data_IF_822547324908
#
_entry.id   IF_822547324908
#
_cell.length_a   1.000
_cell.length_b   1.000
_cell.length_c   1.000
_cell.angle_alpha   90.00
_cell.angle_beta   90.00
_cell.angle_gamma   90.00
#
_symmetry.space_group_name_H-M   'P 1'
#
loop_
_entity.id
_entity.type
_entity.pdbx_description
1 polymer ?
#
# COMPACT_ATOMS: atom_id res chain seq x y z
N UNK A 1 14.89 -2.32 -17.43
CA UNK A 1 16.27 -1.49 -16.65
C UNK A 1 15.30 -1.15 -15.91
N UNK A 2 14.06 -0.05 -15.54
CA UNK A 2 13.59 0.14 -14.50
C UNK A 2 12.63 -0.75 -13.51
N UNK A 3 12.49 -1.97 -13.79
CA UNK A 3 12.13 -2.89 -12.88
C UNK A 3 13.49 -4.02 -12.14
N UNK A 4 14.55 -3.91 -12.38
CA UNK A 4 15.97 -4.54 -12.00
C UNK A 4 16.02 -3.56 -10.99
N UNK A 5 16.07 -2.14 -11.18
CA UNK A 5 16.23 -0.95 -10.04
C UNK A 5 15.71 -1.05 -9.12
N UNK A 6 14.19 -1.46 -9.07
CA UNK A 6 13.11 -1.22 -8.00
C UNK A 6 13.46 -2.85 -7.23
N UNK A 7 13.59 -3.74 -7.45
CA UNK A 7 14.30 -5.00 -6.87
C UNK A 7 15.10 -4.58 -5.66
N UNK A 8 16.40 -4.19 -6.33
CA UNK A 8 17.84 -4.02 -6.34
C UNK A 8 17.38 -2.92 -4.51
N UNK A 9 16.65 -1.90 -4.86
CA UNK A 9 16.24 -0.58 -3.86
C UNK A 9 14.96 -1.50 -2.70
N UNK A 10 14.38 -2.52 -2.98
CA UNK A 10 13.05 -2.99 -2.72
C UNK A 10 13.61 -4.01 -1.65
N UNK A 11 14.98 -4.66 -1.99
CA UNK A 11 15.67 -5.81 -1.02
C UNK A 11 16.17 -5.11 0.78
N UNK A 12 17.00 -4.01 0.22
CA UNK A 12 17.80 -3.35 1.51
C UNK A 12 16.75 -2.28 2.48
N UNK A 13 15.61 -2.31 1.75
CA UNK A 13 14.54 -1.66 2.55
C UNK A 13 13.20 -2.49 3.31
N UNK A 14 13.33 -3.50 2.26
CA UNK A 14 12.36 -4.83 3.63
C UNK A 14 13.50 -5.14 4.70
N UNK A 15 14.77 -4.99 4.14
CA UNK A 15 15.92 -5.70 5.51
C UNK A 15 15.57 -4.62 6.70
N UNK A 16 15.68 -3.08 6.25
CA UNK A 16 16.02 -1.88 7.38
C UNK A 16 14.00 -2.08 8.18
N UNK A 17 12.84 -2.39 7.41
CA UNK A 17 12.07 -2.66 7.89
C UNK A 17 11.84 -3.52 8.73
N UNK A 18 12.20 -5.01 8.28
CA UNK A 18 11.97 -6.40 8.82
C UNK A 18 12.69 -6.11 9.75
N UNK A 19 13.92 -5.51 10.22
CA UNK A 19 14.90 -5.56 11.50
C UNK A 19 14.15 -4.45 12.14
N UNK A 20 13.66 -3.29 11.94
CA UNK A 20 13.12 -2.09 12.52
C UNK A 20 11.67 -2.91 13.58
N UNK A 21 11.40 -3.43 12.83
CA UNK A 21 9.75 -4.36 13.57
C UNK A 21 10.16 -5.47 14.35
N UNK A 22 11.16 -6.32 13.97
CA UNK A 22 11.21 -6.88 14.63
C UNK A 22 12.29 -6.47 16.25
N UNK A 23 12.85 -5.88 16.45
CA UNK A 23 13.62 -4.84 17.02
C UNK A 23 12.36 -4.33 18.42
N UNK A 24 11.42 -3.52 17.53
CA UNK A 24 10.39 -3.48 18.04
C UNK A 24 9.60 -4.68 19.16
N UNK A 25 9.77 -5.59 18.33
CA UNK A 25 8.68 -6.25 19.28
C UNK A 25 9.18 -7.06 20.25
N UNK A 26 11.19 -7.35 20.18
CA UNK A 26 11.68 -8.57 21.08
C UNK A 26 12.14 -7.60 22.18
N UNK A 27 12.84 -5.92 21.98
CA UNK A 27 13.84 -5.66 22.44
C UNK A 27 13.39 -4.62 23.51
N UNK A 28 13.49 -4.65 24.91
CA UNK A 28 12.76 -3.48 25.87
C UNK A 28 13.75 -1.99 25.74
N UNK A 29 13.18 -1.44 24.31
CA UNK A 29 14.12 -0.29 24.58
C UNK A 29 13.61 0.95 25.18
N UNK A 30 14.44 2.00 25.08
CA UNK A 30 13.89 3.12 25.84
C UNK A 30 13.18 3.64 25.20
N UNK A 31 12.36 4.93 25.54
CA UNK A 31 11.30 5.54 24.65
C UNK A 31 11.98 5.97 23.64
N UNK A 32 13.36 7.00 24.21
CA UNK A 32 13.71 7.13 23.05
C UNK A 32 14.70 6.62 21.58
N UNK A 33 14.62 5.13 22.12
CA UNK A 33 15.22 4.34 21.30
C UNK A 33 13.80 3.85 20.18
N UNK A 34 12.93 3.79 20.78
CA UNK A 34 11.84 3.56 20.05
C UNK A 34 11.25 4.47 19.24
N UNK A 35 11.72 5.76 19.40
CA UNK A 35 11.16 6.55 18.46
C UNK A 35 11.92 6.97 17.62
N UNK A 36 13.35 6.93 18.03
CA UNK A 36 14.28 6.67 16.87
C UNK A 36 14.16 5.68 15.54
N UNK A 37 13.70 4.35 16.09
CA UNK A 37 13.52 3.21 15.35
C UNK A 37 12.50 3.05 14.22
N UNK A 38 11.25 3.88 15.20
CA UNK A 38 10.02 4.48 14.66
C UNK A 38 10.18 4.99 13.17
N UNK A 39 11.05 6.33 13.51
CA UNK A 39 11.28 7.37 12.58
C UNK A 39 12.15 6.61 11.17
N UNK A 40 12.89 5.29 11.50
CA UNK A 40 13.87 4.82 10.43
C UNK A 40 12.85 3.98 9.98
N UNK A 41 11.75 3.01 10.48
CA UNK A 41 10.29 2.36 9.92
C UNK A 41 9.95 3.26 9.22
N UNK A 42 9.26 4.70 9.47
CA UNK A 42 8.67 5.21 8.93
C UNK A 42 9.46 6.06 7.30
N UNK A 43 10.79 5.88 7.91
CA UNK A 43 11.41 6.53 6.36
C UNK A 43 11.59 5.53 5.39
N UNK A 44 11.85 4.02 5.85
CA UNK A 44 11.95 2.88 4.89
C UNK A 44 11.09 2.40 4.06
N UNK A 45 9.28 3.04 4.67
CA UNK A 45 8.28 2.75 4.16
C UNK A 45 8.25 4.05 3.33
N UNK A 46 8.30 5.62 3.81
CA UNK A 46 8.47 6.23 2.61
C UNK A 46 9.21 6.14 1.47
N UNK A 47 10.07 5.47 1.41
CA UNK A 47 11.64 5.34 0.30
C UNK A 47 10.96 4.07 -0.49
N UNK A 48 10.28 3.39 -0.36
CA UNK A 48 9.33 2.26 -0.72
C UNK A 48 8.52 2.68 -1.57
N UNK A 49 7.64 3.42 -1.09
CA UNK A 49 6.00 4.14 -1.28
C UNK A 49 6.68 4.69 -2.93
N UNK A 50 7.94 5.77 -2.68
CA UNK A 50 8.80 6.43 -3.69
C UNK A 50 8.72 6.03 -4.81
N UNK A 51 9.43 4.27 -4.56
CA UNK A 51 9.91 3.49 -5.59
C UNK A 51 8.59 3.11 -6.38
N UNK A 52 7.84 2.16 -5.63
CA UNK A 52 6.46 2.23 -6.26
C UNK A 52 6.19 2.95 -6.98
N UNK A 53 6.02 4.47 -6.44
CA UNK A 53 5.04 5.37 -6.98
C UNK A 53 5.82 5.68 -8.57
N UNK A 54 7.31 5.38 -8.78
CA UNK A 54 8.34 5.66 -9.74
C UNK A 54 7.75 4.70 -10.82
N UNK A 55 7.56 3.47 -10.30
CA UNK A 55 7.27 2.08 -11.29
C UNK A 55 6.03 2.72 -11.75
N UNK A 56 5.02 2.83 -11.50
CA UNK A 56 3.36 2.60 -11.64
C UNK A 56 3.60 3.82 -12.38
N UNK A 57 4.56 5.23 -12.54
CA UNK A 57 4.59 5.77 -13.62
C UNK A 57 5.15 5.62 -14.73
N UNK A 58 6.10 4.88 -14.88
CA UNK A 58 6.87 4.06 -15.98
C UNK A 58 5.95 3.03 -16.57
N UNK A 59 4.57 2.17 -15.74
CA UNK A 59 4.69 1.37 -16.39
C UNK A 59 2.86 1.60 -16.34
N UNK A 60 2.78 2.20 -17.74
CA UNK A 60 1.45 2.19 -18.21
C UNK A 60 0.59 0.61 -18.26
N UNK A 61 0.11 0.74 -17.16
CA UNK A 61 -0.83 -0.71 -17.70
C UNK A 61 -1.62 -1.00 -16.41
N UNK A 62 -2.92 -1.72 -15.62
CA UNK A 62 -3.31 -1.72 -14.62
C UNK A 62 -3.38 -2.31 -14.21
N UNK A 63 -3.36 -1.89 -12.62
CA UNK A 63 -3.04 -2.91 -11.52
C UNK A 63 -4.30 -3.60 -11.20
N UNK A 64 -4.39 -4.94 -10.56
CA UNK A 64 -5.57 -5.59 -10.17
C UNK A 64 -5.46 -4.88 -8.66
N UNK A 65 -6.98 -4.43 -8.36
CA UNK A 65 -7.20 -3.29 -7.01
C UNK A 65 -7.41 -4.44 -5.96
N UNK A 66 -7.18 -4.00 -4.76
CA UNK A 66 -7.63 -4.69 -3.47
C UNK A 66 -8.80 -3.47 -3.39
N UNK A 67 -9.54 -3.53 -3.76
CA UNK A 67 -10.80 -2.84 -3.91
C UNK A 67 -12.18 -3.48 -2.79
N UNK A 68 -12.00 -2.45 -2.00
CA UNK A 68 -12.54 -2.55 -0.46
C UNK A 68 -13.38 -1.58 -0.76
N UNK A 69 -14.71 -2.08 0.04
CA UNK A 69 -15.99 -1.07 -0.11
C UNK A 69 -15.50 -0.07 1.09
N UNK A 70 -14.92 1.10 0.78
CA UNK A 70 -14.87 2.12 1.83
C UNK A 70 -16.35 3.07 1.90
N UNK A 71 -15.78 3.97 2.74
CA UNK A 71 -16.98 5.33 3.27
C UNK A 71 -15.90 6.11 3.25
N UNK A 72 -15.86 6.95 2.13
CA UNK A 72 -15.31 7.72 1.81
C UNK A 72 -15.27 9.19 2.58
N UNK A 73 -16.17 9.45 3.37
CA UNK A 73 -16.34 10.23 5.18
C UNK A 73 -15.18 9.96 6.16
N UNK A 74 -14.89 8.73 6.19
CA UNK A 74 -13.95 8.30 7.05
C UNK A 74 -12.15 8.45 6.04
N UNK A 75 -11.64 8.46 4.90
CA UNK A 75 -10.95 8.68 4.70
C UNK A 75 -10.82 10.17 4.48
N UNK A 76 -11.70 11.28 4.31
CA UNK A 76 -11.45 12.39 4.24
C UNK A 76 -11.23 12.64 5.83
N UNK A 77 -11.92 12.24 6.90
CA UNK A 77 -11.28 13.00 8.10
C UNK A 77 -9.76 12.29 8.57
N UNK A 78 -9.60 11.39 7.93
CA UNK A 78 -8.31 10.69 8.81
C UNK A 78 -6.94 11.95 7.85
N UNK A 79 -7.06 11.55 6.49
CA UNK A 79 -6.78 12.63 5.96
C UNK A 79 -6.46 14.34 6.59
N UNK A 80 -7.23 14.78 7.17
CA UNK A 80 -8.07 15.77 7.33
C UNK A 80 -7.53 16.00 9.38
N UNK A 81 -7.08 14.57 9.41
CA UNK A 81 -6.75 14.56 11.25
C UNK A 81 -5.05 14.97 10.86
N UNK A 82 -4.55 14.23 10.18
CA UNK A 82 -2.97 14.28 9.50
C UNK A 82 -2.41 15.62 9.39
N UNK A 83 -3.28 16.40 9.08
CA UNK A 83 -3.15 18.05 8.54
C UNK A 83 -3.73 19.47 9.46
N UNK A 84 -4.58 18.69 10.30
CA UNK A 84 -5.52 19.62 11.17
C UNK A 84 -4.30 20.55 12.15
N UNK A 85 -3.10 19.88 12.57
CA UNK A 85 -2.03 21.06 12.87
C UNK A 85 -1.60 22.07 12.43
N UNK A 86 -0.99 21.81 10.76
CA UNK A 86 -0.83 23.06 10.31
C UNK A 86 -1.25 23.69 9.41
N UNK A 87 -2.61 23.20 9.39
CA UNK A 87 -3.37 24.23 9.18
C UNK A 87 -3.80 25.05 10.35
N UNK A 88 -4.07 24.79 11.59
CA UNK A 88 -4.30 25.49 13.06
C UNK A 88 -3.06 26.73 12.73
N UNK A 89 -2.18 25.97 12.78
CA UNK A 89 -0.54 26.99 13.05
C UNK A 89 -0.36 28.08 11.64
N UNK A 90 -0.80 27.82 10.81
CA UNK A 90 -1.12 28.82 9.69
C UNK A 90 -2.13 29.50 9.37
N UNK A 91 -3.48 29.85 10.52
CA UNK A 91 -4.50 30.44 10.95
C UNK A 91 -5.77 30.25 9.58
N UNK A 92 -5.91 28.54 9.53
CA UNK A 92 -6.34 28.27 8.67
C UNK A 92 -7.41 27.36 9.41
N UNK A 93 -8.77 28.23 9.13
CA UNK A 93 -9.84 27.60 9.59
C UNK A 93 -10.34 26.36 8.85
N UNK A 94 -11.02 25.16 9.22
CA UNK A 94 -11.67 23.95 8.42
C UNK A 94 -13.11 24.45 8.89
N UNK A 95 -13.95 24.37 7.48
CA UNK A 95 -15.28 24.25 7.34
C UNK A 95 -15.54 22.55 6.75
N UNK A 96 -16.50 21.68 7.49
CA UNK A 96 -17.08 20.53 7.21
C UNK A 96 -18.39 20.28 6.86
N UNK A 97 -18.99 20.20 5.70
CA UNK A 97 -20.30 19.73 5.52
C UNK A 97 -20.49 18.56 4.67
N UNK A 98 -20.18 17.74 5.72
CA UNK A 98 -20.57 16.19 5.15
C UNK A 98 -21.50 15.36 5.26
N UNK A 99 -22.25 14.67 4.40
CA UNK A 99 -23.23 14.07 3.73
C UNK A 99 -23.30 12.99 5.39
N UNK A 100 -24.09 12.64 5.91
CA UNK A 100 -24.19 11.55 6.84
C UNK A 100 -24.49 10.46 6.22
N UNK A 101 -25.17 10.14 4.86
CA UNK A 101 -25.67 9.25 4.31
C UNK A 101 -25.00 8.81 2.75
N UNK A 102 -24.18 9.14 2.65
CA UNK A 102 -23.14 8.42 1.87
C UNK A 102 -22.79 6.97 1.36
N UNK A 103 -23.10 6.42 0.19
CA UNK A 103 -22.68 4.66 0.01
C UNK A 103 -21.96 4.75 -0.29
N UNK A 104 -21.55 3.39 0.58
CA UNK A 104 -19.95 2.62 0.52
C UNK A 104 -19.26 3.04 -1.10
N UNK A 105 -18.58 3.01 -1.47
CA UNK A 105 -17.68 2.44 -2.87
C UNK A 105 -16.64 2.00 -3.05
N UNK A 106 -16.02 1.39 -3.57
CA UNK A 106 -14.86 0.17 -4.27
C UNK A 106 -13.69 1.27 -4.79
N UNK A 107 -13.02 1.27 -3.62
CA UNK A 107 -11.85 2.05 -4.05
C UNK A 107 -10.77 1.71 -2.98
N UNK A 108 -9.26 1.87 -3.59
CA UNK A 108 -8.05 1.83 -2.43
C UNK A 108 -7.60 3.29 -1.80
N UNK A 109 -8.08 2.53 -0.33
CA UNK A 109 -8.14 3.25 0.59
C UNK A 109 -6.96 4.45 0.78
N UNK A 110 -5.41 3.86 0.46
CA UNK A 110 -4.60 4.31 0.34
C UNK A 110 -4.33 5.71 -0.75
N UNK A 111 -4.43 5.34 -2.01
CA UNK A 111 -4.56 5.74 -2.86
C UNK A 111 -5.45 6.98 -2.97
N UNK A 112 -7.06 6.54 -2.14
CA UNK A 112 -7.96 7.42 -2.00
C UNK A 112 -7.00 8.66 -1.13
N UNK A 113 -6.43 8.53 -0.09
CA UNK A 113 -6.12 8.92 1.56
C UNK A 113 -4.83 10.08 1.04
N UNK A 114 -4.14 9.28 -0.05
CA UNK A 114 -2.64 10.06 -1.35
C UNK A 114 -3.47 11.28 -1.43
N UNK A 115 -4.69 10.81 -2.46
CA UNK A 115 -5.38 12.08 -3.26
C UNK A 115 -6.18 13.33 -2.43
N UNK A 116 -6.35 12.90 -0.93
CA UNK A 116 -7.34 13.87 -0.10
C UNK A 116 -5.76 14.68 0.45
N UNK A 117 -4.78 13.74 1.09
CA UNK A 117 -3.91 14.76 1.23
C UNK A 117 -3.20 16.24 0.88
N UNK A 118 -2.69 15.04 -0.85
CA UNK A 118 -2.35 16.19 -1.64
C UNK A 118 -3.27 17.14 -2.20
N UNK A 119 -4.60 17.51 -1.98
CA UNK A 119 -5.47 18.52 -2.54
C UNK A 119 -5.86 19.37 -1.06
N UNK A 120 -5.65 19.02 -0.07
CA UNK A 120 -5.70 19.91 0.96
C UNK A 120 -4.31 20.34 1.01
N UNK A 121 -2.96 19.48 0.84
CA UNK A 121 -1.97 20.46 0.86
C UNK A 121 -1.89 22.11 -0.18
N UNK A 122 -2.10 21.47 -1.54
CA UNK A 122 -2.41 22.81 -2.45
C UNK A 122 -3.07 23.69 -1.77
N UNK A 123 -4.36 23.59 -1.28
CA UNK A 123 -5.11 24.19 -0.12
C UNK A 123 -4.46 25.35 0.56
N UNK A 124 -3.56 24.06 1.43
CA UNK A 124 -3.06 24.72 2.33
C UNK A 124 -1.85 25.76 1.75
N UNK A 125 -1.13 25.52 0.93
CA UNK A 125 -0.13 26.21 -0.17
C UNK A 125 -0.32 27.53 -0.77
N UNK A 126 -2.14 27.32 -1.01
CA UNK A 126 -2.32 28.39 -1.71
C UNK A 126 -2.55 29.71 -0.83
N UNK A 127 -2.70 29.24 0.70
CA UNK A 127 -3.27 30.26 1.95
C UNK A 127 -2.31 30.69 2.62
N UNK A 128 -1.43 29.60 2.81
CA UNK A 128 -0.51 29.98 3.79
C UNK A 128 0.40 31.48 3.84
N UNK A 129 0.62 31.98 2.87
CA UNK A 129 1.40 33.68 2.52
C UNK A 129 0.20 34.72 2.69
N UNK A 130 -1.08 34.28 2.78
CA UNK A 130 -2.33 35.39 2.47
C UNK A 130 -2.60 35.91 3.38
N UNK A 131 -2.96 37.55 3.61
CA UNK A 131 -3.07 38.16 4.73
C UNK A 131 -4.38 38.02 5.26
N UNK A 132 -5.54 37.77 4.58
CA UNK A 132 -6.70 37.41 4.84
C UNK A 132 -6.40 36.26 5.59
N UNK A 133 -7.93 35.41 6.60
CA UNK A 133 -7.85 34.11 7.26
C UNK A 133 -8.30 33.29 6.22
N UNK A 134 -7.72 32.10 6.22
CA UNK A 134 -7.71 30.92 5.88
C UNK A 134 -8.92 30.10 5.52
N UNK A 135 -10.02 29.90 4.54
CA UNK A 135 -10.90 28.72 5.02
C UNK A 135 -10.67 27.46 3.69
N UNK A 136 -10.42 26.22 4.68
CA UNK A 136 -10.70 25.01 3.63
C UNK A 136 -12.50 24.49 3.82
N UNK A 137 -12.79 24.81 2.72
CA UNK A 137 -14.01 23.81 2.83
C UNK A 137 -14.09 22.37 2.50
N UNK A 138 -14.99 21.58 3.28
CA UNK A 138 -15.08 20.16 2.88
C UNK A 138 -16.36 19.76 2.38
N UNK A 139 -16.34 19.44 1.76
CA UNK A 139 -18.14 19.18 1.05
C UNK A 139 -18.15 17.92 0.60
N UNK A 140 -19.39 16.45 1.22
CA UNK A 140 -19.08 15.93 0.35
C UNK A 140 -21.13 15.38 0.15
N UNK A 141 -21.08 15.28 -0.76
CA UNK A 141 -22.77 15.25 -1.18
C UNK A 141 -22.82 13.83 -1.99
N UNK A 142 -24.13 13.02 -2.50
CA UNK A 142 -24.88 12.00 -3.57
C UNK A 142 -25.10 13.01 -4.41
N UNK A 143 -24.73 12.64 -5.83
CA UNK A 143 -25.06 13.04 -6.93
C UNK A 143 -25.62 12.21 -8.27
N UNK A 144 -26.42 11.71 -8.12
CA UNK A 144 -27.16 10.37 -9.18
C UNK A 144 -26.38 9.38 -8.46
N UNK A 145 -25.57 8.38 -9.08
CA UNK A 145 -24.59 7.57 -9.34
C UNK A 145 -23.59 7.36 -8.99
N UNK A 146 -23.02 8.78 -8.56
CA UNK A 146 -21.46 9.55 -7.90
C UNK A 146 -21.59 9.95 -6.57
N UNK A 147 -20.37 9.65 -6.11
CA UNK A 147 -19.85 10.41 -4.62
C UNK A 147 -19.25 11.83 -5.35
N UNK A 148 -19.70 12.83 -4.89
CA UNK A 148 -19.07 13.97 -5.22
C UNK A 148 -18.31 14.65 -3.85
N UNK A 149 -17.08 15.40 -3.85
CA UNK A 149 -15.89 14.97 -2.55
C UNK A 149 -15.35 16.36 -3.29
N UNK A 150 -15.84 17.82 -2.05
CA UNK A 150 -15.25 19.15 -2.56
C UNK A 150 -14.68 19.71 -1.93
N UNK A 151 -12.97 20.39 -1.83
CA UNK A 151 -12.48 20.70 -1.61
C UNK A 151 -12.14 22.71 -2.03
N UNK A 152 -12.63 23.34 -1.32
CA UNK A 152 -12.70 24.73 -1.42
C UNK A 152 -11.52 25.67 -0.79
N UNK A 153 -10.70 26.13 -1.49
CA UNK A 153 -10.21 27.43 -0.44
C UNK A 153 -10.37 28.31 -0.56
N UNK A 154 -9.80 29.64 0.15
CA UNK A 154 -10.30 31.44 -0.68
C UNK A 154 -8.79 31.72 -0.63
N UNK A 155 -7.91 30.77 -1.21
CA UNK A 155 -6.66 31.18 -1.85
C UNK A 155 -6.93 32.14 -2.91
N UNK A 156 -5.97 32.14 -3.93
CA UNK A 156 -5.41 33.09 -4.82
C UNK A 156 -5.87 32.63 -6.29
N UNK A 157 -6.76 31.33 -5.97
CA UNK A 157 -7.72 31.02 -7.31
C UNK A 157 -6.19 30.06 -7.71
N UNK A 158 -6.29 29.62 -8.99
CA UNK A 158 -6.03 28.54 -9.93
C UNK A 158 -5.63 29.06 -11.51
N UNK A 159 -4.21 29.56 -11.83
CA UNK A 159 -3.33 30.14 -12.82
C UNK A 159 -4.00 29.54 -14.38
N UNK A 160 -3.34 28.84 -14.40
CA UNK A 160 -3.22 27.85 -15.53
C UNK A 160 -4.15 26.40 -15.55
N UNK A 161 -5.27 26.88 -15.97
CA UNK A 161 -6.59 25.19 -15.99
C UNK A 161 -6.47 24.43 -16.57
N UNK A 162 -6.11 24.21 -17.96
CA UNK A 162 -5.75 23.74 -18.68
C UNK A 162 -4.25 22.72 -18.49
N UNK A 163 -3.52 23.54 -17.49
CA UNK A 163 -2.05 22.60 -17.31
C UNK A 163 -1.99 21.97 -15.99
N UNK A 164 -3.20 21.75 -15.29
CA UNK A 164 -3.55 21.79 -13.99
C UNK A 164 -3.21 20.43 -13.47
N UNK A 165 -2.91 19.16 -14.10
CA UNK A 165 -3.10 18.24 -14.21
C UNK A 165 -1.87 17.85 -14.98
N UNK A 166 -0.74 18.39 -15.68
CA UNK A 166 0.02 18.36 -16.43
C UNK A 166 1.51 17.77 -15.25
N UNK A 167 1.88 16.53 -15.72
CA UNK A 167 2.94 15.94 -15.04
C UNK A 167 4.04 17.27 -15.15
N UNK A 168 4.79 17.51 -13.87
CA UNK A 168 5.96 18.04 -13.90
C UNK A 168 5.52 19.67 -13.53
N UNK A 169 4.59 20.32 -14.05
CA UNK A 169 3.59 21.29 -13.82
C UNK A 169 3.92 22.15 -12.43
N UNK A 170 4.14 22.89 -12.27
CA UNK A 170 3.92 23.82 -10.65
C UNK A 170 4.20 25.65 -11.15
N UNK A 171 3.59 25.84 -10.08
CA UNK A 171 3.22 27.11 -9.96
C UNK A 171 4.55 28.25 -8.91
N UNK A 172 4.82 26.94 -8.04
CA UNK A 172 5.69 26.93 -6.94
C UNK A 172 7.18 27.27 -7.12
N UNK A 173 8.09 28.18 -6.71
CA UNK A 173 9.42 28.04 -6.52
C UNK A 173 10.50 26.61 -6.90
N UNK A 174 11.07 27.11 -7.70
CA UNK A 174 12.53 26.16 -7.96
C UNK A 174 12.68 25.15 -6.42
N UNK A 175 11.98 23.65 -6.45
CA UNK A 175 12.69 22.73 -5.30
C UNK A 175 11.07 22.80 -3.96
N UNK A 176 10.64 23.80 -3.94
CA UNK A 176 8.97 23.65 -3.03
C UNK A 176 8.10 23.12 -3.70
N UNK A 177 8.19 22.39 -5.07
CA UNK A 177 7.04 21.47 -5.33
C UNK A 177 7.25 20.72 -6.82
N UNK A 178 6.78 19.26 -6.35
CA UNK A 178 7.79 18.60 -7.52
C UNK A 178 6.78 18.62 -9.06
N UNK A 179 5.36 19.20 -8.66
CA UNK A 179 4.78 19.42 -9.56
C UNK A 179 3.98 18.05 -9.95
N UNK A 180 4.30 17.07 -9.54
CA UNK A 180 3.81 15.51 -9.40
C UNK A 180 2.08 15.08 -8.93
N UNK A 181 1.93 16.30 -7.77
CA UNK A 181 1.16 15.71 -6.45
C UNK A 181 -0.20 15.88 -7.68
N UNK A 182 -0.86 16.91 -8.31
CA UNK A 182 -1.94 16.88 -8.73
C UNK A 182 -2.36 15.74 -10.36
N UNK A 183 -0.88 15.92 -11.09
CA UNK A 183 -0.75 14.51 -11.94
C UNK A 183 -0.60 13.51 -11.29
N UNK A 184 -0.79 12.93 -9.88
CA UNK A 184 -0.73 11.97 -9.49
C UNK A 184 -2.22 11.58 -9.27
N UNK A 185 -2.61 12.86 -8.39
CA UNK A 185 -4.38 12.44 -8.25
C UNK A 185 -5.08 12.38 -9.05
N UNK A 186 -4.95 12.92 -10.43
CA UNK A 186 -5.76 12.33 -11.60
C UNK A 186 -5.67 11.59 -12.59
N UNK A 187 -4.30 10.42 -12.48
CA UNK A 187 -4.34 9.06 -12.76
C UNK A 187 -5.56 8.05 -11.56
N UNK A 188 -4.48 8.52 -10.10
CA UNK A 188 -5.49 7.90 -8.90
C UNK A 188 -6.94 8.01 -9.35
N UNK A 189 -7.36 9.25 -9.53
CA UNK A 189 -8.86 9.49 -9.46
C UNK A 189 -9.12 8.62 -11.05
N UNK A 190 -8.55 8.54 -11.93
CA UNK A 190 -9.12 8.47 -12.93
C UNK A 190 -9.19 6.63 -12.95
N UNK A 191 -7.95 6.03 -12.57
CA UNK A 191 -8.28 4.60 -12.24
C UNK A 191 -9.19 4.46 -11.56
N UNK A 192 -9.89 4.50 -10.45
CA UNK A 192 -10.71 4.64 -9.22
C UNK A 192 -12.54 4.79 -10.32
N UNK A 193 -12.00 5.21 -12.10
CA UNK A 193 -13.33 5.61 -12.57
C UNK A 193 -13.84 6.74 -12.26
N UNK A 194 -13.45 7.37 -11.78
CA UNK A 194 -13.53 8.96 -11.42
C UNK A 194 -13.46 10.03 -12.23
N UNK A 195 -13.33 10.86 -11.60
CA UNK A 195 -13.19 12.29 -12.38
C UNK A 195 -12.79 13.25 -11.47
N UNK A 196 -11.66 13.50 -11.41
CA UNK A 196 -10.88 15.24 -10.64
C UNK A 196 -11.02 16.68 -11.78
N UNK A 197 -11.42 17.80 -10.82
CA UNK A 197 -11.67 18.79 -11.69
C UNK A 197 -11.15 20.06 -10.65
N UNK A 198 -10.64 21.03 -11.56
CA UNK A 198 -10.52 22.09 -10.63
C UNK A 198 -11.33 23.21 -11.17
N UNK A 199 -11.72 23.90 -10.60
CA UNK A 199 -12.26 25.61 -10.99
C UNK A 199 -11.87 26.22 -9.93
N UNK A 200 -12.28 28.05 -10.49
CA UNK A 200 -11.72 29.20 -9.51
C UNK A 200 -13.19 29.13 -9.60
N UNK A 201 -13.55 29.77 -7.88
CA UNK A 201 -14.60 30.37 -7.26
C UNK A 201 -14.50 31.91 -7.01
N UNK A 202 -15.15 32.36 -6.61
CA UNK A 202 -14.97 33.88 -6.64
C UNK A 202 -14.25 34.68 -5.66
N UNK A 203 -13.66 33.61 -4.41
CA UNK A 203 -12.84 34.02 -3.90
C UNK A 203 -11.16 32.82 -3.92
N UNK A 204 -11.21 31.82 -4.45
CA UNK A 204 -10.07 31.07 -4.58
C UNK A 204 -10.35 30.08 -5.53
N UNK A 205 -9.74 28.59 -4.86
CA UNK A 205 -10.21 27.34 -6.00
C UNK A 205 -10.64 26.70 -5.15
N UNK A 206 -11.88 25.44 -6.09
CA UNK A 206 -12.49 24.64 -5.86
C UNK A 206 -12.09 22.68 -6.76
N UNK A 207 -11.50 22.10 -5.96
CA UNK A 207 -11.27 21.03 -6.57
C UNK A 207 -12.26 19.93 -6.13
N UNK A 208 -12.93 19.54 -7.38
CA UNK A 208 -13.71 18.59 -7.08
C UNK A 208 -13.60 16.93 -7.56
N UNK A 209 -13.89 15.91 -6.63
CA UNK A 209 -13.49 14.58 -6.91
C UNK A 209 -14.78 14.25 -6.94
N UNK A 210 -14.98 13.39 -8.08
CA UNK A 210 -16.49 12.44 -8.42
C UNK A 210 -16.14 11.10 -8.51
N UNK A 211 -16.44 9.98 -7.61
CA UNK A 211 -16.02 8.51 -7.51
C UNK A 211 -17.54 7.89 -8.18
N UNK A 212 -17.67 7.16 -9.11
CA UNK A 212 -18.81 6.14 -9.01
C UNK A 212 -19.18 4.98 -7.97
N UNK A 213 -20.69 5.27 -7.74
CA UNK A 213 -21.29 4.52 -6.46
C UNK A 213 -20.98 3.09 -7.25
N UNK A 214 -20.31 2.04 -6.69
CA UNK A 214 -20.49 0.71 -6.70
C UNK A 214 -21.54 -0.20 -5.83
N UNK A 215 -22.52 -0.13 -5.95
CA UNK A 215 -23.36 -1.38 -5.17
C UNK A 215 -22.72 -2.35 -4.67
N UNK A 216 -22.81 -2.33 -3.35
CA UNK A 216 -22.67 -3.89 -2.58
C UNK A 216 -23.46 -4.63 -2.19
N UNK A 217 -22.87 -5.65 -3.12
CA UNK A 217 -23.93 -7.47 -3.12
C UNK A 217 -23.09 -7.32 -1.78
N UNK A 218 -24.18 -7.58 -0.87
CA UNK A 218 -23.92 -7.83 0.68
C UNK A 218 -23.25 -9.14 0.70
N UNK A 219 -21.63 -9.24 1.19
CA UNK A 219 -20.77 -9.98 1.87
C UNK A 219 -19.35 -9.51 2.12
N UNK A 220 -19.33 -9.32 3.71
CA UNK A 220 -17.63 -9.19 4.58
C UNK A 220 -17.27 -8.08 4.35
N UNK A 221 -17.44 -7.12 5.63
CA UNK A 221 -16.88 -6.25 6.02
C UNK A 221 -15.71 -6.90 7.27
N UNK A 222 -14.34 -6.90 7.41
CA UNK A 222 -13.66 -7.21 8.36
C UNK A 222 -13.26 -5.81 8.40
N UNK A 223 -13.40 -5.62 9.36
CA UNK A 223 -12.49 -4.29 10.38
C UNK A 223 -11.21 -4.39 10.59
N UNK A 224 -9.87 -3.36 10.40
CA UNK A 224 -8.64 -3.21 10.75
C UNK A 224 -8.78 -2.84 12.23
N UNK A 225 -7.92 -3.32 12.83
CA UNK A 225 -8.00 -2.82 14.57
C UNK A 225 -7.94 -3.37 15.54
N UNK A 226 -8.14 -4.84 15.70
CA UNK A 226 -7.91 -5.98 16.80
C UNK A 226 -6.32 -6.19 16.28
N UNK A 227 -4.97 -5.78 17.58
CA UNK A 227 -3.91 -6.64 17.59
C UNK A 227 -4.40 -8.40 17.95
N UNK A 228 -4.07 -8.83 16.28
CA UNK A 228 -4.56 -10.24 16.23
C UNK A 228 -3.19 -10.99 17.00
N UNK A 229 -3.88 -11.48 18.27
CA UNK A 229 -2.31 -13.03 18.33
C UNK A 229 -2.78 -13.46 17.35
N UNK A 230 -1.37 -13.97 16.49
CA UNK A 230 -0.94 -14.97 15.61
C UNK A 230 -0.66 -16.43 16.41
N UNK A 231 -1.24 -17.73 15.99
CA UNK A 231 -0.63 -18.58 16.80
C UNK A 231 -0.18 -19.69 15.56
N UNK A 232 0.95 -20.62 15.24
CA UNK A 232 0.91 -20.97 14.41
C UNK A 232 1.62 -22.38 14.66
N UNK A 233 1.04 -22.71 16.25
CA UNK A 233 1.94 -24.22 16.68
C UNK A 233 1.62 -25.11 16.06
N UNK A 234 2.12 -25.97 15.49
CA UNK A 234 2.24 -27.26 14.79
C UNK A 234 2.26 -26.69 12.97
N UNK A 235 2.53 -25.73 12.75
CA UNK A 235 2.40 -25.30 11.21
C UNK A 235 3.73 -25.56 10.51
N UNK A 236 4.07 -26.44 9.83
CA UNK A 236 5.46 -26.73 8.97
C UNK A 236 5.48 -26.25 7.60
N UNK A 237 6.53 -24.63 7.95
CA UNK A 237 6.45 -24.05 6.68
C UNK A 237 8.13 -24.07 6.10
N UNK A 238 7.85 -24.06 4.97
CA UNK A 238 9.19 -24.09 3.78
C UNK A 238 9.37 -22.44 3.62
N UNK A 239 10.05 -21.61 3.93
CA UNK A 239 10.54 -20.19 3.40
C UNK A 239 11.68 -20.32 3.03
N UNK A 240 11.68 -19.96 1.65
CA UNK A 240 12.65 -19.99 -0.37
C UNK A 240 12.67 -18.64 -0.14
N UNK A 241 14.18 -18.17 0.73
CA UNK A 241 14.70 -16.47 0.17
C UNK A 241 15.92 -16.65 0.28
N UNK A 242 16.74 -16.14 -0.89
CA UNK A 242 17.96 -16.08 -1.06
C UNK A 242 18.58 -14.25 -0.14
N UNK A 243 17.42 -13.43 0.12
CA UNK A 243 18.43 -12.65 1.13
C UNK A 243 18.17 -12.76 2.43
N UNK A 244 19.90 -13.14 2.64
CA UNK A 244 19.35 -13.36 4.18
C UNK A 244 19.03 -13.11 5.28
N UNK A 245 18.90 -11.39 5.39
CA UNK A 245 18.28 -10.79 6.66
C UNK A 245 16.67 -10.63 6.23
N UNK A 246 16.18 -11.09 5.20
CA UNK A 246 14.57 -11.02 4.94
C UNK A 246 14.35 -12.69 5.31
N UNK A 247 15.36 -13.73 5.24
CA UNK A 247 15.26 -14.94 5.47
C UNK A 247 15.28 -15.11 7.08
N UNK A 248 16.00 -14.36 7.59
CA UNK A 248 16.40 -14.62 9.21
C UNK A 248 15.53 -13.65 9.71
N UNK A 249 14.73 -12.35 9.59
CA UNK A 249 14.01 -12.01 9.71
C UNK A 249 12.48 -12.83 10.10
N UNK A 250 11.99 -13.26 8.91
CA UNK A 250 10.76 -13.85 8.94
C UNK A 250 10.71 -15.42 9.37
N UNK A 251 11.98 -15.68 8.85
CA UNK A 251 12.12 -17.33 10.03
C UNK A 251 11.79 -16.70 11.36
N UNK A 252 12.50 -15.72 12.08
CA UNK A 252 12.78 -15.92 13.46
C UNK A 252 11.24 -15.36 13.75
N UNK A 253 10.41 -14.59 13.29
CA UNK A 253 9.31 -13.91 13.14
C UNK A 253 8.35 -14.88 13.40
N UNK A 254 8.44 -16.43 12.67
CA UNK A 254 7.47 -17.23 12.65
C UNK A 254 7.58 -18.35 13.59
N UNK A 255 8.78 -18.45 13.78
CA UNK A 255 8.96 -19.19 14.98
C UNK A 255 8.53 -18.73 16.71
N UNK A 256 9.08 -17.69 16.59
CA UNK A 256 8.08 -17.33 17.73
C UNK A 256 6.69 -17.14 17.96
N UNK A 257 6.05 -17.41 16.65
CA UNK A 257 4.86 -18.03 17.10
C UNK A 257 4.73 -19.10 17.03
N UNK A 258 5.55 -20.32 17.10
CA UNK A 258 5.49 -21.35 17.03
C UNK A 258 5.27 -22.23 15.97
N UNK A 259 5.33 -21.68 14.83
CA UNK A 259 5.60 -22.48 13.45
C UNK A 259 7.35 -23.28 13.26
N UNK A 260 7.01 -24.55 12.70
CA UNK A 260 8.07 -25.18 12.56
C UNK A 260 8.84 -24.25 11.24
N UNK A 261 9.86 -23.55 10.85
CA UNK A 261 10.08 -22.98 10.20
C UNK A 261 11.61 -24.05 9.12
N UNK A 262 11.70 -24.20 8.42
CA UNK A 262 12.99 -25.14 7.62
C UNK A 262 12.93 -23.27 6.48
N UNK A 263 14.17 -23.06 6.42
CA UNK A 263 15.04 -22.20 5.16
C UNK A 263 15.95 -22.68 3.88
N UNK A 264 15.13 -21.87 2.84
CA UNK A 264 16.03 -22.62 1.90
C UNK A 264 16.56 -21.22 1.34
N UNK A 265 17.75 -21.13 0.58
CA UNK A 265 18.37 -19.88 0.33
C UNK A 265 18.50 -19.86 -1.20
N UNK A 266 17.89 -20.64 -2.10
CA UNK A 266 17.98 -21.22 -3.51
C UNK A 266 17.22 -22.16 -3.63
N UNK A 267 16.47 -22.01 -5.13
CA UNK A 267 15.37 -23.26 -5.40
C UNK A 267 15.92 -24.58 -5.19
N UNK A 268 17.68 -24.71 -5.41
CA UNK A 268 17.69 -25.97 -5.40
C UNK A 268 18.07 -26.75 -4.12
N UNK A 269 18.49 -25.95 -3.37
CA UNK A 269 18.03 -26.17 -1.72
C UNK A 269 16.34 -26.62 -1.54
N UNK A 270 15.88 -25.60 -1.83
CA UNK A 270 13.95 -26.06 -1.45
C UNK A 270 13.97 -27.25 -2.30
N UNK A 271 13.98 -27.38 -3.53
CA UNK A 271 13.82 -28.82 -4.15
C UNK A 271 13.98 -30.30 -3.54
N UNK A 272 15.55 -29.94 -2.55
CA UNK A 272 16.04 -31.36 -1.70
C UNK A 272 15.46 -31.05 -0.61
N UNK A 273 14.32 -29.99 0.07
CA UNK A 273 13.76 -29.95 1.43
C UNK A 273 12.61 -30.76 0.96
N UNK A 274 12.14 -30.17 -0.21
CA UNK A 274 10.44 -30.61 -0.68
C UNK A 274 10.15 -32.40 -0.55
N UNK A 275 11.76 -32.70 -1.50
CA UNK A 275 11.76 -33.95 -2.13
C UNK A 275 11.82 -34.99 -0.20
N UNK A 276 12.60 -34.14 0.78
CA UNK A 276 13.03 -34.60 1.74
C UNK A 276 11.44 -35.06 2.87
N UNK A 277 10.71 -33.57 3.52
CA UNK A 277 9.97 -33.34 4.12
C UNK A 277 8.74 -32.83 3.52
N UNK A 278 7.27 -33.47 4.36
CA UNK A 278 6.28 -33.03 4.05
C UNK A 278 6.31 -31.07 4.25
N UNK A 279 5.04 -30.22 4.17
CA UNK A 279 5.07 -28.70 4.31
C UNK A 279 3.81 -28.65 4.19
N UNK A 280 3.34 -27.84 4.94
CA UNK A 280 1.49 -27.06 4.87
C UNK A 280 1.49 -25.80 4.26
N UNK A 281 2.81 -25.59 4.10
CA UNK A 281 2.96 -24.17 3.46
C UNK A 281 4.56 -23.98 2.94
N UNK A 282 4.34 -23.51 1.53
CA UNK A 282 5.29 -22.80 1.48
C UNK A 282 5.31 -21.10 1.20
N UNK A 283 6.37 -20.58 1.13
CA UNK A 283 6.18 -19.08 1.02
C UNK A 283 7.45 -19.30 -0.06
N UNK A 284 7.75 -18.55 -1.08
CA UNK A 284 8.87 -18.18 -2.31
C UNK A 284 8.98 -17.55 -2.26
N UNK A 285 10.50 -16.54 -2.60
CA UNK A 285 10.32 -15.30 -3.55
C UNK A 285 10.82 -16.23 -5.04
N UNK A 286 9.72 -15.05 -5.44
CA UNK A 286 9.65 -15.12 -7.50
C UNK A 286 11.23 -14.78 -8.29
N UNK A 287 11.79 -13.57 -7.66
CA UNK A 287 13.43 -14.10 -8.08
C UNK A 287 14.24 -14.03 -7.41
N UNK A 288 14.52 -15.15 -8.07
CA UNK A 288 15.75 -15.81 -7.18
C UNK A 288 17.48 -15.79 -8.21
N UNK A 289 18.15 -15.86 -7.90
CA UNK A 289 19.90 -15.92 -8.47
C UNK A 289 19.71 -17.55 -8.69
N UNK A 290 20.30 -17.72 -9.72
CA UNK A 290 21.01 -19.13 -10.02
C UNK A 290 20.08 -19.99 -11.11
N UNK A 291 20.35 -21.46 -11.87
CA UNK A 291 19.58 -21.58 -12.21
C UNK A 291 18.59 -22.28 -12.30
N UNK A 292 17.79 -21.74 -11.39
CA UNK A 292 16.19 -21.76 -11.16
C UNK A 292 15.52 -20.89 -10.42
N UNK A 293 14.91 -20.45 -11.54
CA UNK A 293 13.92 -19.06 -10.65
C UNK A 293 12.77 -19.10 -9.95
N UNK A 294 12.01 -18.48 -9.30
CA UNK A 294 10.87 -19.05 -8.08
C UNK A 294 9.88 -19.78 -8.84
N UNK A 295 9.43 -18.81 -10.41
CA UNK A 295 8.38 -19.73 -11.17
C UNK A 295 8.78 -20.74 -11.63
N UNK A 296 10.08 -21.09 -12.04
CA UNK A 296 10.25 -22.81 -12.18
C UNK A 296 10.26 -23.97 -11.01
N UNK A 297 10.62 -23.42 -10.16
CA UNK A 297 10.30 -23.59 -9.10
C UNK A 297 8.71 -24.41 -8.44
N UNK A 298 8.13 -23.32 -8.81
CA UNK A 298 6.37 -23.30 -8.23
C UNK A 298 6.01 -23.88 -9.94
N UNK A 299 6.56 -24.40 -10.89
CA UNK A 299 5.94 -24.92 -12.12
C UNK A 299 6.45 -26.73 -11.98
N UNK A 300 7.74 -26.69 -11.34
CA UNK A 300 8.03 -28.35 -10.89
C UNK A 300 7.38 -28.56 -9.55
N UNK A 301 6.89 -27.80 -8.38
CA UNK A 301 6.29 -28.17 -7.43
C UNK A 301 4.82 -28.58 -8.29
N UNK A 302 4.24 -27.86 -9.28
CA UNK A 302 2.65 -28.15 -9.35
C UNK A 302 2.75 -29.40 -9.98
N UNK A 303 4.10 -29.96 -10.70
CA UNK A 303 4.33 -31.08 -11.53
C UNK A 303 4.66 -32.42 -10.22
N UNK A 304 5.25 -32.19 -8.99
CA UNK A 304 5.42 -33.29 -8.50
C UNK A 304 4.96 -33.54 -7.35
N UNK A 305 4.19 -32.13 -6.36
CA UNK A 305 2.85 -32.17 -5.59
C UNK A 305 2.07 -31.41 -6.02
N UNK A 306 1.33 -31.43 -6.87
CA UNK A 306 0.02 -30.76 -6.89
C UNK A 306 -1.20 -30.83 -5.70
N UNK A 307 -1.15 -31.40 -4.82
CA UNK A 307 -1.60 -31.04 -3.47
C UNK A 307 -1.51 -29.57 -2.76
N UNK A 308 -0.18 -29.28 -3.14
CA UNK A 308 0.29 -28.23 -2.84
C UNK A 308 -0.64 -27.16 -3.26
N UNK A 309 -0.82 -26.79 -4.41
CA UNK A 309 -1.93 -25.59 -5.38
C UNK A 309 -2.69 -25.03 -3.82
N UNK A 310 -2.95 -24.14 -3.92
CA UNK A 310 -3.42 -23.09 -2.56
C UNK A 310 -3.02 -23.18 -1.40
N UNK A 311 -1.65 -23.91 -1.17
CA UNK A 311 -0.73 -23.36 -0.21
C UNK A 311 0.93 -23.26 0.01
N UNK A 312 0.52 -22.12 -1.40
CA UNK A 312 1.73 -21.08 -1.55
C UNK A 312 1.50 -19.70 -1.72
N UNK A 313 2.31 -19.30 -1.01
CA UNK A 313 2.55 -18.05 -1.08
C UNK A 313 3.94 -17.26 -2.15
N UNK A 314 3.50 -16.32 -2.85
CA UNK A 314 4.71 -16.02 -4.45
C UNK A 314 4.83 -14.46 -3.22
N UNK A 315 6.44 -14.42 -2.65
CA UNK A 315 6.92 -12.95 -2.48
C UNK A 315 7.72 -12.31 -3.47
N UNK A 316 7.22 -11.06 -3.77
CA UNK A 316 7.68 -10.40 -5.27
C UNK A 316 8.35 -9.09 -4.59
N UNK A 317 8.99 -8.61 -4.69
CA UNK A 317 9.56 -6.88 -5.06
C UNK A 317 9.42 -6.28 -6.03
N UNK A 318 8.88 -7.09 -6.86
CA UNK A 318 8.07 -6.14 -8.14
C UNK A 318 7.23 -7.16 -9.17
N UNK A 319 5.97 -6.78 -8.62
CA UNK A 319 4.86 -6.98 -9.07
C UNK A 319 4.14 -6.04 -10.03
N UNK A 320 5.35 -5.52 -10.53
CA UNK A 320 4.88 -4.41 -11.99
C UNK A 320 5.95 -5.25 -13.17
N UNK A 321 6.23 -6.27 -13.06
CA UNK A 321 6.96 -6.87 -13.85
C UNK A 321 6.14 -7.38 -14.68
N UNK A 322 6.36 -7.52 -16.44
CA UNK A 322 5.20 -8.33 -17.20
C UNK A 322 5.57 -10.05 -16.85
N UNK A 323 6.57 -10.41 -16.13
CA UNK A 323 6.93 -11.48 -15.83
C UNK A 323 5.89 -12.06 -14.49
N UNK A 324 6.01 -11.34 -13.19
CA UNK A 324 5.39 -11.64 -11.82
C UNK A 324 4.32 -11.45 -12.18
N UNK A 325 3.77 -10.28 -12.88
CA UNK A 325 2.27 -10.32 -13.08
C UNK A 325 1.33 -11.13 -13.51
N UNK A 326 2.32 -11.42 -14.88
CA UNK A 326 1.23 -12.80 -15.57
C UNK A 326 1.34 -14.01 -14.72
N UNK A 327 2.56 -14.80 -14.35
CA UNK A 327 2.36 -15.42 -13.52
C UNK A 327 1.59 -15.54 -12.51
N UNK A 328 1.40 -14.35 -11.51
CA UNK A 328 0.59 -14.29 -10.55
C UNK A 328 -0.91 -14.46 -10.80
N UNK A 329 -1.10 -13.92 -11.97
CA UNK A 329 -2.55 -14.05 -12.57
C UNK A 329 -2.76 -15.49 -12.91
N UNK A 330 -1.94 -16.21 -13.79
CA UNK A 330 -1.91 -17.20 -14.12
C UNK A 330 -2.13 -18.50 -12.88
N UNK A 331 -1.04 -18.41 -11.86
CA UNK A 331 -1.24 -19.50 -10.96
C UNK A 331 -2.27 -19.22 -9.85
N UNK A 332 -2.98 -17.78 -9.89
CA UNK A 332 -4.06 -17.65 -8.73
C UNK A 332 -3.43 -17.97 -7.40
N UNK A 333 -2.07 -18.14 -7.29
CA UNK A 333 -1.50 -18.12 -5.96
C UNK A 333 -1.49 -16.99 -5.39
N UNK A 334 -1.93 -17.00 -3.32
CA UNK A 334 -1.53 -16.15 -2.94
C UNK A 334 -0.30 -15.21 -3.37
N UNK A 335 -0.25 -14.09 -2.86
CA UNK A 335 1.34 -12.68 -2.77
C UNK A 335 1.40 -12.25 -2.14
N UNK A 336 2.66 -11.57 -1.58
CA UNK A 336 3.47 -10.69 -0.97
C UNK A 336 4.13 -10.10 -1.93
N UNK A 337 3.86 -8.26 -1.57
CA UNK A 337 4.95 -7.18 -2.09
C UNK A 337 5.70 -7.20 -1.35
N UNK A 338 7.09 -6.63 -1.35
CA UNK A 338 7.92 -6.56 -0.82
C UNK A 338 8.04 -4.95 -0.93
N UNK A 339 8.54 -4.07 -0.07
CA UNK A 339 8.34 -4.64 1.02
C UNK A 339 7.80 -4.55 2.36
N UNK A 340 7.38 -5.71 2.72
CA UNK A 340 6.14 -5.59 3.69
C UNK A 340 5.83 -5.58 4.80
N UNK A 341 4.63 -4.97 5.75
CA UNK A 341 5.19 -5.21 7.07
C UNK A 341 5.14 -6.84 8.17
N UNK A 342 5.67 -6.85 9.01
CA UNK A 342 5.26 -8.53 9.61
C UNK A 342 3.73 -8.16 9.46
N UNK A 343 2.83 -7.91 10.41
CA UNK A 343 1.23 -8.12 10.56
C UNK A 343 0.96 -8.53 8.73
N UNK A 344 1.26 -7.85 7.95
CA UNK A 344 0.53 -8.12 6.36
C UNK A 344 1.50 -9.55 6.15
N UNK A 345 2.11 -10.28 6.57
CA UNK A 345 3.13 -11.37 6.49
C UNK A 345 2.38 -12.34 7.35
N UNK A 346 1.97 -11.93 8.62
CA UNK A 346 1.52 -13.34 9.06
C UNK A 346 -0.41 -13.46 8.89
N UNK A 347 -0.63 -12.16 8.83
CA UNK A 347 -2.04 -12.35 8.65
C UNK A 347 -2.06 -13.59 7.11
N UNK A 348 -1.69 -13.37 5.91
CA UNK A 348 -1.21 -13.96 4.92
C UNK A 348 -1.13 -15.55 5.05
N UNK A 349 -0.39 -15.50 6.17
CA UNK A 349 -0.03 -17.09 6.93
C UNK A 349 -1.56 -17.57 7.61
N UNK A 350 -1.57 -17.00 8.36
CA UNK A 350 -2.81 -16.99 8.65
C UNK A 350 -4.10 -17.67 8.24
N UNK A 351 -4.31 -16.66 6.94
CA UNK A 351 -5.35 -16.93 6.14
C UNK A 351 -5.39 -18.39 5.06
N UNK A 352 -4.37 -18.59 4.63
CA UNK A 352 -4.00 -19.56 4.08
C UNK A 352 -3.75 -20.80 5.15
N UNK A 353 -3.21 -21.20 6.02
CA UNK A 353 -3.68 -21.78 7.01
C UNK A 353 -4.95 -22.41 7.28
N UNK A 354 -5.81 -21.47 8.01
CA UNK A 354 -7.59 -21.85 8.11
C UNK A 354 -8.14 -21.95 6.44
N UNK A 355 -7.33 -21.71 5.79
CA UNK A 355 -8.61 -21.91 4.34
C UNK A 355 -7.92 -23.13 3.83
N UNK A 356 -7.16 -23.84 4.38
CA UNK A 356 -6.74 -24.88 4.30
C UNK A 356 -6.91 -26.19 5.24
N UNK A 357 -7.52 -25.61 6.76
CA UNK A 357 -7.66 -26.60 7.62
C UNK A 357 -6.67 -26.92 8.39
N UNK A 358 -5.73 -26.23 8.06
CA UNK A 358 -4.33 -26.59 8.70
C UNK A 358 -4.17 -26.07 10.29
N UNK A 359 -4.83 -24.76 10.82
CA UNK A 359 -5.36 -23.86 11.78
C UNK A 359 -6.74 -24.51 11.72
N UNK A 360 -7.02 -23.86 13.35
CA UNK A 360 -8.75 -24.00 13.78
C UNK A 360 -9.58 -22.67 13.52
N UNK A 361 -10.24 -22.10 12.81
CA UNK A 361 -10.45 -21.12 12.47
C UNK A 361 -10.69 -19.88 13.69
#
# INVERSE_FOLDING_TARGET
>A
MISGVAHELNNPLSIILNTGELMMMREKLSKSATNRLQHIIDASQRCAHIVENLLKSATKRKTVRKEQYICINEVLKDALALKLHELRVSNIKVEQSLSQNLPMTMVDRIQLMQVFINLINNAYDAMKNSSERGILTLRTSRKGGEIVIEFEDNGPGIQDQEKLFTPFYTTKDVGKGTGLGLAVSYGIIKEHGGTIIGNNTQKGAVFTVMLPIKEQTNKDINLPGIKREYNFKGLHLLLVEDEVGIAESCAELLTTKGCHVTSASSAKDAVTAIQKDPFDIVVMDLKMPGEMSGIQLYEWMMSYRPAMKGKIILMTGDVLSPESSVFIEMSKADFISKPFHFNDFLEKIDQMAKNNGILKS
#
